data_IF_116165848410
#
_entry.id   IF_116165848410
#
_cell.length_a   1.000
_cell.length_b   1.000
_cell.length_c   1.000
_cell.angle_alpha   90.00
_cell.angle_beta   90.00
_cell.angle_gamma   90.00
#
_symmetry.space_group_name_H-M   'P 1'
#
loop_
_entity.id
_entity.type
_entity.pdbx_description
1 polymer ?
#
# COMPACT_ATOMS: atom_id res chain seq x y z
N UNK A 1 29.64 37.30 -52.44
CA UNK A 1 30.33 35.98 -52.19
C UNK A 1 31.65 35.97 -51.50
N UNK A 2 31.87 35.54 -50.25
CA UNK A 2 33.23 35.71 -50.01
C UNK A 2 33.26 34.27 -48.85
N UNK A 3 33.99 33.44 -49.15
CA UNK A 3 34.07 32.25 -48.47
C UNK A 3 35.20 32.35 -47.66
N UNK A 4 34.92 32.05 -46.47
CA UNK A 4 35.78 32.47 -44.86
C UNK A 4 35.74 30.35 -44.58
N UNK A 5 37.11 30.42 -44.81
CA UNK A 5 37.78 29.02 -44.36
C UNK A 5 38.26 29.09 -43.02
N UNK A 6 37.55 28.06 -41.86
CA UNK A 6 38.18 28.18 -40.72
C UNK A 6 38.52 26.81 -40.50
N UNK A 7 40.31 27.32 -40.42
CA UNK A 7 41.13 25.80 -39.77
C UNK A 7 40.98 25.71 -38.50
N UNK A 8 40.16 24.46 -38.26
CA UNK A 8 40.52 23.84 -36.60
C UNK A 8 42.18 23.11 -36.65
N UNK A 9 42.34 23.68 -35.91
CA UNK A 9 43.52 23.26 -35.54
C UNK A 9 43.47 21.72 -33.80
N UNK A 10 43.61 20.70 -33.80
CA UNK A 10 43.78 19.81 -33.01
C UNK A 10 44.90 19.53 -32.21
N UNK A 11 44.71 20.16 -31.35
CA UNK A 11 45.76 19.99 -30.12
C UNK A 11 45.15 18.73 -29.32
N UNK A 12 46.18 17.25 -29.79
CA UNK A 12 46.32 16.14 -28.99
C UNK A 12 47.23 16.45 -28.05
N UNK A 13 46.38 16.43 -26.66
CA UNK A 13 47.29 16.29 -25.40
C UNK A 13 46.95 15.26 -24.81
N UNK A 14 47.92 14.23 -24.69
CA UNK A 14 48.18 13.12 -23.89
C UNK A 14 48.58 13.12 -22.92
N UNK A 15 47.95 13.47 -21.85
CA UNK A 15 48.53 13.05 -20.36
C UNK A 15 47.97 11.89 -19.40
N UNK A 16 48.95 10.64 -19.74
CA UNK A 16 48.45 9.39 -18.90
C UNK A 16 49.06 10.19 -17.50
N UNK A 17 47.76 10.17 -16.47
CA UNK A 17 48.31 10.17 -15.21
C UNK A 17 47.30 8.75 -14.39
N UNK A 18 48.45 7.84 -14.07
CA UNK A 18 47.87 6.79 -13.99
C UNK A 18 47.98 7.11 -12.38
N UNK A 19 46.52 7.46 -11.42
CA UNK A 19 46.29 7.23 -10.25
C UNK A 19 45.42 6.10 -9.80
N UNK A 20 46.19 5.07 -9.53
CA UNK A 20 46.01 3.83 -8.49
C UNK A 20 45.52 4.31 -7.28
N UNK A 21 44.23 4.83 -7.66
CA UNK A 21 43.51 5.02 -6.09
C UNK A 21 42.84 3.69 -5.83
N UNK A 22 43.24 2.78 -4.71
CA UNK A 22 43.08 1.68 -3.92
C UNK A 22 41.79 1.98 -3.24
N UNK A 23 40.60 2.13 -4.12
CA UNK A 23 38.74 2.35 -3.53
C UNK A 23 38.67 0.93 -2.58
N UNK A 24 38.99 1.26 -1.10
CA UNK A 24 38.27 0.39 -0.27
C UNK A 24 37.06 0.52 -0.04
N UNK A 25 37.10 -0.49 -1.15
CA UNK A 25 35.22 -1.30 -1.28
C UNK A 25 34.91 -1.65 0.61
N UNK A 26 34.41 -0.25 1.82
CA UNK A 26 33.73 -0.47 2.55
C UNK A 26 31.80 -1.53 2.27
N UNK A 27 32.00 -2.61 1.78
CA UNK A 27 30.70 -3.26 2.06
C UNK A 27 30.57 -3.12 3.24
N UNK A 28 29.63 -1.87 3.87
CA UNK A 28 28.52 -1.99 4.70
C UNK A 28 27.60 -2.97 4.31
N UNK A 29 27.16 -4.34 4.74
CA UNK A 29 26.50 -4.92 4.70
C UNK A 29 25.42 -4.30 5.77
N UNK A 30 24.44 -3.56 5.58
CA UNK A 30 23.72 -2.86 6.50
C UNK A 30 22.38 -3.97 6.02
N UNK A 31 22.84 -5.04 6.57
CA UNK A 31 21.48 -5.99 6.69
C UNK A 31 20.64 -5.47 8.22
N UNK A 32 19.92 -4.26 7.39
CA UNK A 32 19.04 -3.59 8.40
C UNK A 32 17.79 -4.94 8.32
N UNK A 33 17.74 -5.98 9.33
CA UNK A 33 16.30 -6.82 9.60
C UNK A 33 15.27 -5.93 9.61
N UNK A 34 15.11 -5.72 7.69
CA UNK A 34 13.29 -5.27 8.05
C UNK A 34 12.52 -6.02 8.41
N UNK A 35 12.08 -5.63 9.97
CA UNK A 35 11.06 -6.38 10.48
C UNK A 35 9.82 -6.70 9.54
N UNK A 36 9.34 -7.88 9.27
CA UNK A 36 8.62 -7.96 8.52
C UNK A 36 7.09 -7.94 8.91
N UNK A 37 6.55 -7.54 8.39
CA UNK A 37 4.98 -6.74 8.99
C UNK A 37 4.14 -8.18 9.27
N UNK A 38 3.62 -8.21 10.61
CA UNK A 38 2.27 -9.13 10.03
C UNK A 38 1.27 -9.29 9.58
N UNK A 39 1.14 -8.20 8.89
CA UNK A 39 0.30 -7.95 7.81
C UNK A 39 0.64 -8.92 6.81
N UNK A 40 1.83 -8.89 6.47
CA UNK A 40 2.53 -9.67 5.14
C UNK A 40 1.71 -10.50 4.60
N UNK A 41 1.36 -10.87 2.99
CA UNK A 41 0.57 -11.93 2.59
C UNK A 41 -1.15 -11.69 2.25
N UNK A 42 -1.54 -13.04 2.15
CA UNK A 42 -3.03 -12.70 1.07
C UNK A 42 -3.79 -13.22 2.17
N UNK A 43 -5.14 -12.55 2.19
CA UNK A 43 -6.04 -12.43 3.07
C UNK A 43 -7.15 -12.56 2.46
N UNK A 44 -8.38 -13.25 3.11
CA UNK A 44 -9.27 -13.28 2.51
C UNK A 44 -10.84 -13.29 4.06
N UNK A 45 -11.52 -12.13 3.53
CA UNK A 45 -12.67 -11.83 4.39
C UNK A 45 -13.49 -13.10 4.48
N UNK A 46 -13.89 -13.90 5.71
CA UNK A 46 -14.35 -14.33 6.21
C UNK A 46 -15.93 -14.07 6.98
N UNK A 47 -15.73 -13.07 7.27
CA UNK A 47 -17.01 -12.44 8.33
C UNK A 47 -16.52 -11.01 8.28
N UNK A 48 -18.26 -10.30 8.05
CA UNK A 48 -18.21 -8.65 8.26
C UNK A 48 -19.57 -8.54 9.13
N UNK A 49 -19.35 -7.50 10.42
CA UNK A 49 -20.54 -7.72 11.40
C UNK A 49 -20.42 -6.20 11.10
N UNK A 50 -21.80 -5.76 11.18
CA UNK A 50 -22.03 -4.32 11.40
C UNK A 50 -23.49 -4.07 11.82
N UNK A 51 -23.72 -3.32 13.23
CA UNK A 51 -24.83 -3.07 14.05
C UNK A 51 -25.40 -4.51 14.63
N UNK A 52 -24.48 -5.43 15.23
CA UNK A 52 -24.83 -6.82 15.59
C UNK A 52 -25.12 -7.99 14.45
N UNK A 53 -25.12 -7.32 13.55
CA UNK A 53 -25.28 -8.13 12.14
C UNK A 53 -24.40 -8.83 11.32
N UNK A 54 -24.22 -10.14 11.52
CA UNK A 54 -23.08 -10.75 11.19
C UNK A 54 -23.08 -11.31 9.57
N UNK A 55 -22.24 -10.88 9.03
CA UNK A 55 -22.57 -11.10 7.46
C UNK A 55 -21.01 -12.39 6.85
N UNK A 56 -21.52 -13.34 6.29
CA UNK A 56 -20.77 -14.32 6.05
C UNK A 56 -20.80 -14.26 4.72
N UNK A 57 -19.80 -14.32 4.07
CA UNK A 57 -19.64 -14.09 2.29
C UNK A 57 -20.21 -15.63 1.91
N UNK A 58 -21.16 -15.42 1.02
CA UNK A 58 -21.56 -16.41 0.25
C UNK A 58 -20.99 -16.98 -0.47
N UNK A 59 -20.12 -16.50 -1.27
CA UNK A 59 -19.30 -17.20 -2.05
C UNK A 59 -17.56 -17.05 -1.36
N UNK A 60 -16.65 -17.47 -1.14
CA UNK A 60 -15.45 -17.53 -0.75
C UNK A 60 -14.54 -17.07 -1.51
N UNK A 61 -14.05 -16.21 -2.15
CA UNK A 61 -13.46 -15.37 -1.60
C UNK A 61 -14.40 -14.19 -1.90
N UNK A 62 -15.13 -12.98 -1.42
CA UNK A 62 -15.46 -12.04 -1.29
C UNK A 62 -14.84 -11.24 -1.64
N UNK A 63 -13.89 -11.01 -0.73
CA UNK A 63 -12.83 -10.39 -0.69
C UNK A 63 -11.61 -11.02 -0.79
N UNK A 64 -10.79 -10.20 -1.97
CA UNK A 64 -9.21 -10.69 -1.41
C UNK A 64 -8.18 -9.32 -1.35
N UNK A 65 -7.71 -9.54 -0.30
CA UNK A 65 -6.64 -8.27 0.26
C UNK A 65 -4.90 -8.94 -0.02
N UNK A 66 -4.27 -8.07 -0.47
CA UNK A 66 -2.50 -8.75 -0.08
C UNK A 66 -2.13 -7.72 0.75
N UNK A 67 -0.80 -7.81 1.15
CA UNK A 67 -0.39 -6.63 2.00
C UNK A 67 1.00 -6.87 1.65
N UNK A 68 1.90 -6.35 0.81
CA UNK A 68 3.41 -6.26 1.18
C UNK A 68 4.54 -4.84 0.81
N UNK A 69 5.31 -4.65 1.33
CA UNK A 69 6.10 -3.59 1.91
C UNK A 69 5.93 -2.95 1.98
N UNK A 70 4.37 -2.67 2.73
CA UNK A 70 4.07 -1.20 3.10
C UNK A 70 2.80 -1.17 2.15
N UNK A 71 2.90 -1.76 0.99
CA UNK A 71 1.58 -1.55 -0.08
C UNK A 71 0.27 -2.56 0.32
N UNK A 72 -0.60 -2.09 0.13
CA UNK A 72 -1.74 -2.88 0.28
C UNK A 72 -2.38 -3.13 -1.59
N UNK A 73 -3.34 -4.15 -1.84
CA UNK A 73 -4.42 -4.47 -2.70
C UNK A 73 -5.30 -5.24 -2.80
N UNK A 74 -6.44 -4.77 -2.83
CA UNK A 74 -7.96 -5.85 -2.20
C UNK A 74 -9.07 -5.62 -3.70
N UNK A 75 -9.46 -6.98 -4.19
CA UNK A 75 -10.11 -7.04 -5.14
C UNK A 75 -11.60 -7.76 -4.76
N UNK A 76 -12.39 -6.95 -4.65
CA UNK A 76 -13.81 -7.50 -4.30
C UNK A 76 -15.14 -8.30 -5.55
N UNK A 77 -15.47 -8.75 -4.54
CA UNK A 77 -16.93 -9.62 -5.97
C UNK A 77 -17.96 -9.60 -5.06
N UNK A 78 -18.80 -8.96 -5.87
CA UNK A 78 -20.58 -9.03 -5.05
C UNK A 78 -20.91 -10.64 -5.36
N UNK A 79 -22.79 -10.86 -4.32
CA UNK A 79 -23.09 -11.81 -3.89
C UNK A 79 -23.15 -12.97 -5.47
N UNK A 80 -23.16 -12.40 -6.54
CA UNK A 80 -23.50 -13.79 -7.91
C UNK A 80 -22.12 -14.28 -8.13
N UNK A 81 -20.81 -13.26 -7.99
CA UNK A 81 -19.58 -13.46 -8.30
C UNK A 81 -19.06 -12.68 -9.75
N UNK A 82 -19.93 -11.39 -9.68
CA UNK A 82 -19.48 -10.54 -10.55
C UNK A 82 -18.40 -9.77 -9.95
N UNK A 83 -16.99 -8.89 -10.29
CA UNK A 83 -16.02 -8.07 -10.06
C UNK A 83 -17.05 -7.18 -9.83
N UNK A 84 -17.10 -6.14 -8.57
CA UNK A 84 -17.53 -4.99 -7.74
C UNK A 84 -16.30 -3.60 -7.70
N UNK A 85 -15.50 -4.18 -6.46
CA UNK A 85 -14.23 -2.86 -6.53
C UNK A 85 -13.05 -3.79 -6.51
N UNK A 86 -12.03 -2.59 -6.61
CA UNK A 86 -10.88 -2.73 -6.39
C UNK A 86 -10.07 -1.78 -6.48
N UNK A 87 -9.15 -1.61 -5.27
CA UNK A 87 -8.13 -0.80 -4.59
C UNK A 87 -6.63 -1.42 -4.25
N UNK A 88 -5.99 0.13 -4.29
CA UNK A 88 -4.79 -0.32 -4.04
C UNK A 88 -3.80 1.30 -3.35
N UNK A 89 -3.14 1.11 -2.34
CA UNK A 89 -2.63 1.92 -1.86
C UNK A 89 -1.20 1.58 -0.90
N UNK A 90 -1.13 2.82 -0.05
CA UNK A 90 0.01 2.59 0.96
C UNK A 90 -0.77 2.14 2.48
N UNK A 91 -0.02 1.18 3.56
CA UNK A 91 -0.44 1.21 4.93
C UNK A 91 0.44 1.38 5.87
N UNK A 92 0.15 1.53 6.82
CA UNK A 92 1.40 2.10 7.70
C UNK A 92 0.50 1.32 9.31
N UNK A 93 1.68 0.92 10.05
CA UNK A 93 1.27 0.07 11.72
C UNK A 93 1.67 0.89 12.03
N UNK A 94 1.36 1.18 13.67
CA UNK A 94 1.31 1.71 15.01
C UNK A 94 0.95 1.39 15.98
N UNK A 95 1.49 0.12 16.55
CA UNK A 95 0.95 -0.46 17.52
C UNK A 95 -0.04 -1.47 17.39
N UNK A 96 -1.68 -1.00 17.72
CA UNK A 96 -2.56 -1.22 17.29
C UNK A 96 -3.40 -0.52 16.09
N UNK A 97 -3.00 0.66 15.64
CA UNK A 97 -3.25 1.29 14.97
C UNK A 97 -2.99 1.03 13.40
N UNK A 98 -3.76 0.82 12.64
CA UNK A 98 -3.46 0.56 10.89
C UNK A 98 -4.29 2.04 10.83
N UNK A 99 -3.28 2.12 9.26
CA UNK A 99 -3.31 3.26 8.57
C UNK A 99 -3.16 3.04 7.31
N UNK A 100 -4.66 3.22 6.04
CA UNK A 100 -4.36 3.14 4.79
C UNK A 100 -4.82 4.61 4.26
N UNK A 101 -3.68 4.61 3.33
CA UNK A 101 -4.32 5.85 2.02
C UNK A 101 -3.83 5.20 0.60
N UNK A 102 -5.52 5.54 0.34
CA UNK A 102 -5.71 5.05 -1.38
C UNK A 102 -4.94 5.80 -2.41
N UNK A 103 -4.43 5.26 -2.95
CA UNK A 103 -3.50 5.13 -4.16
C UNK A 103 -4.34 5.03 -5.66
N UNK A 104 -5.00 4.19 -5.21
CA UNK A 104 -6.02 4.14 -6.63
C UNK A 104 -6.93 2.94 -5.92
N UNK A 105 -8.42 3.30 -6.90
CA UNK A 105 -9.50 2.81 -6.92
C UNK A 105 -10.34 2.70 -7.85
N UNK A 106 -11.27 1.68 -8.06
CA UNK A 106 -11.94 1.76 -9.33
C UNK A 106 -13.00 1.86 -9.35
N UNK A 107 -13.63 2.93 -8.09
CA UNK A 107 -15.21 2.85 -7.95
C UNK A 107 -15.18 4.53 -8.11
N UNK A 108 -14.58 5.33 -7.36
CA UNK A 108 -14.53 6.64 -7.28
C UNK A 108 -12.95 7.86 -7.14
N UNK A 109 -12.78 8.54 -8.04
CA UNK A 109 -11.43 8.99 -8.18
C UNK A 109 -11.50 9.94 -6.88
N UNK A 110 -12.66 10.60 -6.60
CA UNK A 110 -12.75 11.77 -5.31
C UNK A 110 -12.11 10.89 -4.39
N UNK A 111 -12.04 9.23 -3.87
CA UNK A 111 -11.01 8.84 -2.78
C UNK A 111 -9.91 8.71 -3.10
N UNK A 112 -9.31 8.80 -4.00
CA UNK A 112 -7.57 9.16 -4.52
C UNK A 112 -7.20 9.96 -3.44
N UNK A 113 -6.12 9.56 -2.67
CA UNK A 113 -5.46 10.00 -1.56
C UNK A 113 -6.02 10.04 0.05
N UNK A 114 -7.19 9.73 -0.25
CA UNK A 114 -8.31 9.69 1.23
C UNK A 114 -7.73 8.64 2.46
N UNK A 115 -7.61 8.73 3.71
CA UNK A 115 -6.80 8.04 4.45
C UNK A 115 -7.88 7.81 5.71
N UNK A 116 -7.37 6.33 6.14
CA UNK A 116 -8.37 5.89 6.61
C UNK A 116 -7.57 5.10 8.49
N UNK A 117 -8.00 5.24 9.30
CA UNK A 117 -7.68 4.71 10.36
C UNK A 117 -8.43 3.81 11.15
N UNK A 118 -7.85 2.77 11.49
CA UNK A 118 -8.53 1.28 11.67
C UNK A 118 -7.92 1.04 12.87
N UNK A 119 -8.47 0.21 14.47
CA UNK A 119 -7.97 -0.73 15.15
C UNK A 119 -7.93 -1.86 14.62
N UNK A 120 -6.65 -2.54 14.63
CA UNK A 120 -6.85 -4.20 14.42
C UNK A 120 -6.02 -4.57 15.69
N UNK A 121 -6.14 -6.15 15.23
CA UNK A 121 -5.88 -7.29 15.86
C UNK A 121 -5.25 -8.61 15.61
N UNK A 122 -4.39 -9.79 16.03
CA UNK A 122 -4.47 -10.96 14.96
C UNK A 122 -4.35 -11.81 16.59
N UNK A 123 -5.48 -12.46 16.20
CA UNK A 123 -5.91 -14.01 16.94
C UNK A 123 -5.33 -14.57 16.29
N UNK A 124 -4.70 -16.11 16.84
CA UNK A 124 -4.37 -17.05 15.92
C UNK A 124 -3.84 -16.45 14.34
N UNK A 125 -4.67 -17.25 13.76
CA UNK A 125 -4.69 -17.13 12.18
C UNK A 125 -5.36 -16.35 11.78
N UNK A 126 -6.33 -15.31 12.35
CA UNK A 126 -6.99 -14.06 12.51
C UNK A 126 -7.11 -13.16 12.64
N UNK A 127 -7.09 -12.08 11.54
CA UNK A 127 -7.00 -10.87 11.50
C UNK A 127 -8.36 -10.02 11.57
N UNK A 128 -8.30 -9.03 12.46
CA UNK A 128 -9.31 -8.22 12.63
C UNK A 128 -9.48 -6.85 12.61
N UNK A 129 -10.19 -6.61 11.67
CA UNK A 129 -10.14 -4.70 11.65
C UNK A 129 -11.60 -4.13 12.69
N UNK A 130 -11.49 -3.11 13.04
CA UNK A 130 -12.48 -2.68 14.04
C UNK A 130 -12.57 -1.04 13.31
N UNK A 131 -13.42 -1.14 12.48
CA UNK A 131 -14.33 0.24 12.03
C UNK A 131 -13.13 1.01 11.74
N UNK A 132 -14.04 2.41 11.56
CA UNK A 132 -13.19 3.51 11.27
C UNK A 132 -12.56 4.15 12.54
N UNK A 133 -11.42 4.55 13.06
CA UNK A 133 -11.54 5.25 14.10
C UNK A 133 -11.16 7.30 13.82
N UNK A 134 -10.99 7.12 12.24
CA UNK A 134 -10.70 8.65 11.56
C UNK A 134 -10.69 8.24 10.24
N UNK A 135 -11.61 8.86 9.23
CA UNK A 135 -11.41 9.09 7.96
C UNK A 135 -11.33 10.54 7.47
N UNK A 136 -10.22 10.60 6.27
CA UNK A 136 -9.99 11.91 5.88
C UNK A 136 -10.19 11.59 4.34
N UNK A 137 -10.78 12.86 3.62
CA UNK A 137 -10.60 12.92 2.12
C UNK A 137 -9.34 13.45 1.80
N UNK A 138 -8.66 13.43 0.24
CA UNK A 138 -7.51 14.34 0.33
C UNK A 138 -6.90 15.82 0.45
N UNK A 139 -7.91 16.28 0.97
CA UNK A 139 -8.06 17.72 0.80
C UNK A 139 -7.88 18.19 2.85
N UNK A 140 -8.25 17.12 3.28
CA UNK A 140 -8.12 16.99 5.27
C UNK A 140 -9.66 16.80 5.39
N UNK A 141 -10.31 17.28 4.76
CA UNK A 141 -12.15 17.17 5.07
C UNK A 141 -12.45 15.28 5.85
N UNK A 142 -12.57 15.70 7.19
CA UNK A 142 -13.08 14.70 8.00
C UNK A 142 -14.47 14.09 7.78
N UNK A 143 -13.92 12.75 7.46
CA UNK A 143 -15.49 12.19 6.38
C UNK A 143 -15.71 10.68 7.41
N UNK A 144 -15.28 10.64 8.81
CA UNK A 144 -14.96 9.48 9.49
C UNK A 144 -16.70 8.87 10.08
N UNK A 145 -18.05 9.92 9.70
CA UNK A 145 -19.14 9.98 10.39
C UNK A 145 -19.96 9.51 9.58
N UNK A 146 -19.11 10.19 8.02
CA UNK A 146 -19.91 9.94 7.07
C UNK A 146 -19.72 8.27 6.61
N UNK A 147 -18.58 7.99 6.66
CA UNK A 147 -18.13 6.54 6.49
C UNK A 147 -18.21 5.01 7.56
N UNK A 148 -18.35 5.44 8.75
CA UNK A 148 -19.32 5.15 9.90
C UNK A 148 -20.98 4.77 9.79
N UNK A 149 -21.86 6.02 8.96
CA UNK A 149 -23.09 6.12 9.14
C UNK A 149 -23.68 4.82 9.12
N UNK A 150 -23.53 3.35 9.29
CA UNK A 150 -24.44 2.62 9.09
C UNK A 150 -23.64 1.75 10.32
N UNK A 151 -22.65 2.26 11.38
CA UNK A 151 -22.19 1.99 12.58
C UNK A 151 -20.52 1.81 12.21
N UNK A 152 -20.11 0.77 12.78
CA UNK A 152 -18.78 0.61 13.25
C UNK A 152 -18.61 -1.14 12.89
N UNK A 153 -18.08 -1.21 11.80
CA UNK A 153 -18.00 -2.29 11.46
C UNK A 153 -16.82 -3.38 11.91
N UNK A 154 -16.91 -4.77 12.16
CA UNK A 154 -15.65 -5.68 12.54
C UNK A 154 -15.84 -6.33 11.70
N UNK A 155 -14.29 -6.52 11.11
CA UNK A 155 -13.53 -7.53 9.51
C UNK A 155 -12.92 -8.45 10.15
N UNK A 156 -13.10 -9.86 10.11
CA UNK A 156 -12.10 -10.91 9.96
C UNK A 156 -11.86 -11.95 8.89
N UNK A 157 -10.92 -11.55 8.90
CA UNK A 157 -9.80 -12.30 7.40
C UNK A 157 -9.00 -13.15 8.23
N UNK A 158 -8.71 -14.37 7.10
CA UNK A 158 -7.83 -15.49 7.26
C UNK A 158 -7.07 -15.53 6.42
N UNK A 159 -5.74 -15.81 6.69
CA UNK A 159 -4.72 -15.73 5.62
C UNK A 159 -4.37 -17.10 4.35
N UNK A 160 -4.06 -16.84 3.07
CA UNK A 160 -4.61 -17.79 2.56
C UNK A 160 -3.63 -18.67 2.57
N UNK A 161 -3.41 -19.68 2.23
CA UNK A 161 -2.23 -20.90 2.55
C UNK A 161 -1.63 -20.93 0.56
#
# INVERSE_FOLDING_TARGET
MKRILIAITVVVITGLIACTSKQKSSKEDESTDKKVSPLEGNWITVSFEQNGKITQPKRVPQEFKMFHDGYFSFIMYDTSGKFSIAGAGRYEINGNTYKETVGYCSWDTSYLNSKDWQKWEMKGDTLIFYGFEKAEMADGKNVTNEWNANGKFIEKRVRVK
#
